data_IF_005094596570
#
_entry.id   IF_005094596570
#
_cell.length_a   1.000
_cell.length_b   1.000
_cell.length_c   1.000
_cell.angle_alpha   90.00
_cell.angle_beta   90.00
_cell.angle_gamma   90.00
#
_symmetry.space_group_name_H-M   'P 1'
#
loop_
_entity.id
_entity.type
_entity.pdbx_description
1 polymer ?
#
# COMPACT_ATOMS: atom_id res chain seq x y z
N UNK A 1 -54.18 5.86 10.92
CA UNK A 1 -52.96 6.60 11.66
C UNK A 1 -52.29 5.04 12.24
N UNK A 2 -51.33 4.96 12.28
CA UNK A 2 -49.81 5.50 12.35
C UNK A 2 -48.68 4.99 11.52
N UNK A 3 -48.33 5.64 10.57
CA UNK A 3 -46.85 5.18 10.39
C UNK A 3 -45.44 5.63 10.62
N UNK A 4 -44.46 4.44 10.93
CA UNK A 4 -43.21 4.65 11.05
C UNK A 4 -42.56 5.59 12.42
N UNK A 5 -41.53 4.49 12.68
CA UNK A 5 -40.66 5.30 13.47
C UNK A 5 -39.56 4.52 13.19
N UNK A 6 -38.46 4.51 12.45
CA UNK A 6 -37.17 3.83 12.25
C UNK A 6 -36.65 4.26 12.97
N UNK A 7 -35.54 3.40 13.55
CA UNK A 7 -34.55 3.02 14.70
C UNK A 7 -33.33 3.51 13.42
N UNK A 8 -32.63 4.58 13.98
CA UNK A 8 -31.49 5.29 13.62
C UNK A 8 -30.22 3.95 13.01
N UNK A 9 -29.91 4.33 11.62
CA UNK A 9 -28.70 3.46 11.10
C UNK A 9 -27.72 3.89 11.45
N UNK A 10 -26.69 3.61 12.97
CA UNK A 10 -25.21 3.44 13.02
C UNK A 10 -24.76 3.23 12.20
N UNK A 11 -23.97 4.57 11.14
CA UNK A 11 -23.30 3.90 10.28
C UNK A 11 -22.41 3.05 10.35
N UNK A 12 -22.42 2.06 9.79
CA UNK A 12 -21.37 1.14 9.31
C UNK A 12 -19.93 1.86 9.12
N UNK A 13 -19.21 1.90 10.03
CA UNK A 13 -17.82 2.57 10.25
C UNK A 13 -17.09 1.99 8.70
N UNK A 14 -16.19 2.53 8.22
CA UNK A 14 -15.45 2.98 6.86
C UNK A 14 -13.83 1.47 7.53
N UNK A 15 -13.11 1.09 7.00
CA UNK A 15 -12.59 0.10 6.79
C UNK A 15 -11.28 1.60 6.79
N UNK A 16 -10.37 1.38 7.26
CA UNK A 16 -9.25 2.30 7.53
C UNK A 16 -7.93 1.66 7.83
N UNK A 17 -6.55 2.87 7.87
CA UNK A 17 -5.73 2.50 9.02
C UNK A 17 -5.37 3.65 9.86
N UNK A 18 -5.30 3.35 11.04
CA UNK A 18 -5.24 4.69 11.74
C UNK A 18 -6.21 5.93 11.08
N UNK A 19 -7.53 5.56 11.03
CA UNK A 19 -8.19 6.77 10.39
C UNK A 19 -8.10 6.88 9.50
N UNK A 20 -7.25 6.79 8.57
CA UNK A 20 -7.13 7.14 6.91
C UNK A 20 -8.09 6.04 6.22
N UNK A 21 -9.14 6.19 5.42
CA UNK A 21 -10.07 5.73 4.72
C UNK A 21 -9.79 4.58 3.57
N UNK A 22 -9.55 3.51 3.72
CA UNK A 22 -9.09 2.70 2.83
C UNK A 22 -10.41 2.35 1.45
N UNK A 23 -9.40 2.61 0.13
CA UNK A 23 -10.14 2.48 -1.30
C UNK A 23 -10.44 0.94 -0.92
N UNK A 24 -12.16 0.95 -1.88
CA UNK A 24 -12.39 -0.35 -2.08
C UNK A 24 -11.71 -2.05 -2.56
N UNK A 25 -10.62 -1.21 -3.24
CA UNK A 25 -9.61 -2.49 -3.06
C UNK A 25 -8.63 -2.53 -1.99
N UNK A 26 -9.14 -2.09 -1.20
CA UNK A 26 -8.16 -2.02 0.53
C UNK A 26 -7.01 -2.30 0.50
N UNK A 27 -5.96 -1.27 -0.68
CA UNK A 27 -4.92 -1.15 -0.68
C UNK A 27 -4.21 0.32 -0.31
N UNK A 28 -2.95 0.02 0.55
CA UNK A 28 -2.57 1.30 1.09
C UNK A 28 -0.98 1.39 1.34
N UNK A 29 -0.22 2.65 1.44
CA UNK A 29 1.12 1.92 1.29
C UNK A 29 1.63 3.41 2.72
N UNK A 30 2.92 2.72 3.30
CA UNK A 30 3.84 3.15 4.22
C UNK A 30 4.92 4.32 3.50
N UNK A 31 4.42 5.48 2.90
CA UNK A 31 5.74 5.94 2.50
C UNK A 31 6.54 6.85 2.98
N UNK A 32 8.11 6.75 3.58
CA UNK A 32 8.99 7.19 4.13
C UNK A 32 10.29 7.66 3.38
N UNK A 33 10.91 8.41 3.62
CA UNK A 33 12.35 8.81 3.34
C UNK A 33 13.15 7.92 3.77
N UNK A 34 13.99 7.22 3.43
CA UNK A 34 14.71 6.84 3.97
C UNK A 34 16.28 7.32 4.23
N UNK A 35 16.83 7.02 5.37
CA UNK A 35 17.80 8.13 6.12
C UNK A 35 19.19 8.32 5.49
N UNK A 36 19.66 6.81 4.94
CA UNK A 36 20.81 6.35 4.63
C UNK A 36 20.88 6.74 2.89
N UNK A 37 19.75 6.37 1.92
CA UNK A 37 19.78 6.80 0.62
C UNK A 37 19.35 8.60 0.56
N UNK A 38 18.59 8.89 1.32
CA UNK A 38 17.73 10.41 1.49
C UNK A 38 16.42 10.20 0.43
N UNK A 39 16.10 8.94 -0.02
CA UNK A 39 15.63 8.48 -1.74
C UNK A 39 14.06 8.26 -0.93
N UNK A 40 13.33 8.43 -1.59
CA UNK A 40 11.67 8.56 -1.44
C UNK A 40 11.39 7.15 -1.94
N UNK A 41 10.71 6.46 -0.68
CA UNK A 41 10.04 5.04 -0.34
C UNK A 41 8.87 4.54 0.10
N UNK A 42 8.41 3.88 -0.40
CA UNK A 42 7.24 2.99 0.42
C UNK A 42 7.02 1.51 0.24
N UNK A 43 6.71 1.18 1.49
CA UNK A 43 6.05 -0.06 1.47
C UNK A 43 4.62 -0.49 0.94
N UNK A 44 4.15 -1.79 0.30
CA UNK A 44 2.79 -1.62 -0.20
C UNK A 44 1.85 -2.61 0.63
N UNK A 45 0.88 -2.47 0.99
CA UNK A 45 -0.22 -3.29 1.37
C UNK A 45 -1.46 -3.16 0.52
N UNK A 46 -1.77 -4.41 1.29
CA UNK A 46 -3.44 -4.81 1.05
C UNK A 46 -3.83 -5.28 2.12
N UNK A 47 -5.18 -4.90 2.26
CA UNK A 47 -6.23 -5.02 4.09
C UNK A 47 -7.15 -6.53 2.90
N UNK A 48 -6.97 -7.43 4.49
CA UNK A 48 -7.95 -8.76 4.41
C UNK A 48 -8.04 -9.00 5.53
N UNK A 49 -9.20 -9.81 5.91
CA UNK A 49 -9.87 -9.84 7.32
C UNK A 49 -9.11 -9.71 8.47
N UNK A 50 -9.34 -8.02 8.53
CA UNK A 50 -8.63 -7.29 9.37
C UNK A 50 -6.86 -6.67 9.78
N UNK A 51 -6.32 -7.36 8.73
CA UNK A 51 -5.14 -7.66 8.81
C UNK A 51 -4.57 -7.40 7.68
N UNK A 52 -3.33 -6.61 7.61
CA UNK A 52 -2.58 -5.84 6.29
C UNK A 52 -1.27 -6.98 5.85
N UNK A 53 -1.35 -7.20 4.63
CA UNK A 53 -0.24 -7.93 4.26
C UNK A 53 0.96 -6.95 3.67
N UNK A 54 2.29 -6.77 3.95
CA UNK A 54 3.14 -6.49 2.81
C UNK A 54 3.61 -7.14 1.65
N UNK A 55 3.40 -6.30 0.40
CA UNK A 55 3.86 -6.66 -0.80
C UNK A 55 4.94 -6.70 -1.40
N UNK A 56 5.11 -5.07 -1.53
CA UNK A 56 6.10 -4.74 -2.17
C UNK A 56 6.56 -3.72 -1.70
N UNK A 57 8.04 -3.40 -1.57
CA UNK A 57 8.72 -2.09 -1.52
C UNK A 57 9.09 -1.33 -3.12
N UNK A 58 8.94 -0.04 -3.03
CA UNK A 58 9.18 0.91 -4.05
C UNK A 58 9.88 2.12 -3.46
N UNK A 59 10.74 2.30 -4.54
CA UNK A 59 11.63 3.35 -4.03
C UNK A 59 12.27 4.27 -5.32
N UNK A 60 12.36 5.42 -4.74
CA UNK A 60 13.79 6.33 -6.10
C UNK A 60 14.82 5.82 -5.91
N UNK A 61 15.30 4.65 -5.14
CA UNK A 61 17.28 4.63 -5.31
C UNK A 61 16.54 2.94 -4.80
N UNK A 62 17.59 1.80 -6.18
CA UNK A 62 18.09 0.83 -5.89
C UNK A 62 18.33 -0.31 -4.38
N UNK A 63 19.59 1.18 -4.22
CA UNK A 63 19.80 0.59 -3.06
C UNK A 63 18.76 0.71 -1.68
N UNK A 64 18.24 1.11 -1.99
CA UNK A 64 16.86 0.88 -0.56
C UNK A 64 16.56 -0.70 -0.52
N UNK A 65 16.50 -1.33 -1.73
CA UNK A 65 15.89 -2.42 -2.11
C UNK A 65 17.10 -3.60 -1.81
N UNK A 66 18.26 -3.29 -2.19
CA UNK A 66 19.40 -4.21 -1.46
C UNK A 66 19.34 -3.90 0.06
N UNK A 67 19.33 -2.85 0.76
CA UNK A 67 19.31 -2.63 2.28
C UNK A 67 18.01 -3.36 3.10
N UNK A 68 17.19 -3.82 2.68
CA UNK A 68 16.09 -4.46 3.33
C UNK A 68 16.71 -6.12 3.07
N UNK A 69 17.60 -6.52 1.89
CA UNK A 69 18.03 -8.29 1.77
C UNK A 69 16.61 -9.09 2.03
N UNK A 70 15.34 -8.56 1.12
CA UNK A 70 14.17 -9.34 1.21
C UNK A 70 14.32 -10.07 -0.13
N UNK A 71 13.64 -11.44 -0.23
CA UNK A 71 13.84 -12.06 -1.63
C UNK A 71 12.66 -11.65 -2.65
N UNK A 72 12.45 -11.51 -3.83
CA UNK A 72 11.50 -11.19 -4.71
C UNK A 72 12.13 -10.93 -5.91
N UNK A 73 11.14 -10.17 -6.81
CA UNK A 73 11.15 -9.91 -8.17
C UNK A 73 11.26 -8.75 -8.17
N UNK A 74 12.38 -7.89 -8.73
CA UNK A 74 13.16 -6.57 -9.22
C UNK A 74 12.18 -6.42 -10.61
N UNK A 75 11.55 -4.70 -10.44
CA UNK A 75 11.62 -4.16 -11.96
C UNK A 75 11.58 -2.68 -11.65
N UNK A 76 11.11 -1.91 -12.64
CA UNK A 76 10.60 -0.71 -12.53
C UNK A 76 9.31 -0.07 -12.53
N UNK A 77 8.90 0.31 -12.10
CA UNK A 77 7.33 1.37 -12.16
C UNK A 77 7.49 1.88 -13.81
N UNK A 78 6.70 2.19 -14.49
CA UNK A 78 6.05 2.88 -15.22
C UNK A 78 6.57 4.48 -15.20
N UNK A 79 6.87 4.73 -14.11
CA UNK A 79 7.44 5.60 -13.74
C UNK A 79 8.98 6.00 -13.44
N UNK A 80 9.17 4.93 -13.83
CA UNK A 80 11.08 4.95 -13.87
C UNK A 80 11.47 4.58 -12.18
N UNK A 81 10.47 4.26 -10.75
CA UNK A 81 11.05 4.17 -9.62
C UNK A 81 11.48 2.39 -9.38
N UNK A 82 12.35 1.99 -8.86
CA UNK A 82 12.54 0.87 -8.22
C UNK A 82 11.51 0.38 -7.66
N UNK A 83 11.11 -1.00 -8.26
CA UNK A 83 9.92 -2.37 -7.25
C UNK A 83 10.53 -3.20 -7.26
N UNK A 84 10.54 -3.62 -5.82
CA UNK A 84 10.20 -4.88 -5.22
C UNK A 84 9.11 -5.65 -4.94
N UNK A 85 9.09 -6.78 -5.75
CA UNK A 85 7.50 -7.49 -5.53
C UNK A 85 8.19 -8.53 -3.98
N UNK A 86 7.72 -8.77 -3.14
CA UNK A 86 8.06 -9.52 -2.34
C UNK A 86 7.72 -11.05 -2.74
N UNK A 87 8.71 -12.13 -2.80
CA UNK A 87 8.23 -13.21 -2.95
C UNK A 87 7.21 -13.74 -1.97
N UNK A 88 7.95 -13.97 -0.36
CA UNK A 88 6.68 -14.12 0.93
C UNK A 88 6.08 -12.88 1.24
N UNK A 89 4.94 -12.71 1.01
CA UNK A 89 4.13 -11.36 1.77
C UNK A 89 4.54 -11.86 2.99
N UNK A 90 4.82 -10.76 4.04
CA UNK A 90 4.53 -10.57 5.32
C UNK A 90 3.28 -9.86 6.03
N UNK A 91 2.42 -10.79 6.64
CA UNK A 91 1.13 -10.52 6.77
C UNK A 91 1.45 -9.84 8.77
N UNK A 92 0.69 -8.72 8.96
CA UNK A 92 0.32 -8.40 10.55
C UNK A 92 -0.67 -7.92 10.71
N UNK A 93 -1.28 -8.12 11.97
CA UNK A 93 -1.85 -7.54 12.65
C UNK A 93 -2.00 -6.24 13.00
N UNK A 94 -0.90 -5.69 13.34
CA UNK A 94 -0.68 -4.47 13.50
C UNK A 94 0.85 -3.95 13.42
N UNK A 95 1.78 -3.14 13.36
CA UNK A 95 3.08 -2.50 12.90
C UNK A 95 3.53 -1.12 13.83
N UNK A 96 4.57 -1.86 14.76
CA UNK A 96 4.83 -0.81 15.84
C UNK A 96 5.94 0.02 15.04
N UNK A 97 5.67 1.16 14.75
CA UNK A 97 6.62 2.20 14.05
C UNK A 97 7.10 3.11 15.16
N UNK A 98 8.25 3.54 14.70
CA UNK A 98 9.25 4.94 15.66
C UNK A 98 9.11 5.63 14.36
N UNK A 99 8.79 7.24 14.36
CA UNK A 99 8.27 7.69 13.35
C UNK A 99 8.94 9.18 13.66
N UNK A 100 9.95 10.10 12.81
CA UNK A 100 10.64 11.09 12.77
C UNK A 100 10.39 11.56 11.90
N UNK A 101 10.58 13.27 11.77
CA UNK A 101 10.69 14.26 10.89
C UNK A 101 11.25 14.15 9.93
N UNK A 102 12.42 13.39 9.92
CA UNK A 102 13.67 12.90 9.02
C UNK A 102 12.93 12.02 7.96
N UNK A 103 12.28 10.58 8.83
CA UNK A 103 11.44 9.83 8.08
C UNK A 103 10.65 9.85 7.11
N UNK A 104 9.90 10.88 7.60
CA UNK A 104 8.78 11.54 7.41
C UNK A 104 7.43 10.50 6.82
N UNK A 105 7.31 9.44 7.86
CA UNK A 105 6.55 8.48 7.65
C UNK A 105 4.86 8.70 7.60
N UNK A 106 4.41 8.57 6.66
CA UNK A 106 3.13 8.42 6.24
C UNK A 106 2.34 7.84 5.44
N UNK A 107 1.12 7.26 5.92
CA UNK A 107 0.14 6.37 5.52
C UNK A 107 -0.62 7.56 4.14
N UNK A 108 -0.65 6.24 2.81
CA UNK A 108 -1.05 6.66 1.89
C UNK A 108 -2.21 5.92 1.32
N UNK A 109 -3.21 6.42 1.05
CA UNK A 109 -4.72 5.49 0.53
C UNK A 109 -5.53 6.10 -0.32
N UNK A 110 -5.86 5.81 -1.87
CA UNK A 110 -7.27 6.89 -2.03
C UNK A 110 -6.64 7.93 -3.02
N UNK A 111 -5.51 8.57 -3.08
CA UNK A 111 -5.00 9.33 -3.25
C UNK A 111 -5.43 10.77 -1.84
N UNK A 112 -4.98 9.95 -1.12
CA UNK A 112 -4.83 10.53 0.84
C UNK A 112 -3.79 10.44 1.21
N UNK A 113 -3.42 11.54 2.22
CA UNK A 113 -2.14 11.06 2.83
C UNK A 113 -2.47 11.08 4.29
N UNK A 114 -2.01 10.70 5.51
CA UNK A 114 -2.04 11.18 6.53
C UNK A 114 -0.88 10.77 7.08
N UNK A 115 -0.07 12.25 7.65
CA UNK A 115 1.67 11.99 8.31
C UNK A 115 1.31 11.36 9.17
N UNK A 116 2.07 10.30 9.54
CA UNK A 116 2.34 9.88 10.83
C UNK A 116 4.03 10.50 11.87
N UNK A 117 4.34 11.10 11.47
CA UNK A 117 5.53 11.92 12.13
C UNK A 117 4.81 13.20 13.01
N UNK A 118 5.63 13.17 14.32
CA UNK A 118 5.50 14.60 14.85
C UNK A 118 6.48 15.57 14.26
N UNK A 119 6.11 17.31 14.88
CA UNK A 119 6.71 18.01 14.35
C UNK A 119 8.47 18.20 14.47
N UNK A 120 8.49 17.36 15.79
CA UNK A 120 9.89 17.52 16.54
C UNK A 120 9.89 15.89 17.03
N UNK A 121 11.68 15.67 17.08
CA UNK A 121 11.62 14.40 18.17
C UNK A 121 11.55 13.02 17.54
N UNK A 122 10.85 12.10 18.23
CA UNK A 122 10.17 10.99 17.92
C UNK A 122 8.72 10.25 18.58
N UNK A 123 7.95 9.88 17.83
CA UNK A 123 7.04 9.06 18.03
C UNK A 123 6.86 8.00 18.19
N UNK A 124 6.13 7.14 18.62
CA UNK A 124 5.58 5.64 18.74
C UNK A 124 4.39 5.79 17.99
N UNK A 125 4.10 4.76 16.79
CA UNK A 125 3.20 5.18 15.95
C UNK A 125 2.50 3.26 15.93
N UNK A 126 1.78 3.05 16.83
CA UNK A 126 1.29 1.42 16.02
C UNK A 126 -0.43 1.50 14.90
N UNK A 127 0.22 0.84 13.62
CA UNK A 127 0.05 0.97 12.45
C UNK A 127 -1.23 -0.11 12.87
N UNK A 128 -2.50 0.11 12.42
CA UNK A 128 -3.56 -1.56 12.39
C UNK A 128 -5.12 -0.84 11.50
N UNK A 129 -5.74 -1.86 11.47
CA UNK A 129 -6.86 -1.98 10.83
C UNK A 129 -8.08 -1.55 11.58
N UNK A 130 -8.60 -0.65 11.29
CA UNK A 130 -10.02 -0.25 11.79
C UNK A 130 -11.15 0.56 11.40
N UNK A 131 -12.00 0.44 11.54
CA UNK A 131 -12.98 1.30 11.64
C UNK A 131 -13.26 2.38 12.31
N UNK A 132 -13.82 3.71 11.05
CA UNK A 132 -13.56 4.91 11.02
C UNK A 132 -14.71 5.32 10.61
N UNK A 133 -15.42 6.59 11.48
CA UNK A 133 -16.80 7.58 10.64
C UNK A 133 -16.19 8.67 10.25
N UNK A 134 -15.04 8.94 10.68
CA UNK A 134 -14.33 10.13 9.99
C UNK A 134 -12.78 9.99 8.99
N UNK A 135 -12.98 10.02 7.75
CA UNK A 135 -11.52 10.57 7.28
C UNK A 135 -10.50 11.21 7.89
N UNK A 136 -9.21 11.17 8.62
CA UNK A 136 -8.37 11.78 9.16
C UNK A 136 -7.45 12.07 7.96
N UNK A 137 -7.50 11.61 6.56
CA UNK A 137 -6.61 11.85 5.38
C UNK A 137 -6.92 13.38 4.59
N UNK A 138 -5.59 13.66 4.45
CA UNK A 138 -5.49 15.37 4.19
C UNK A 138 -4.90 15.30 2.24
N UNK A 139 -4.63 16.11 1.78
CA UNK A 139 -3.59 16.06 0.63
C UNK A 139 -2.17 15.71 0.94
N UNK A 140 -1.69 15.20 -0.27
CA UNK A 140 0.02 14.42 -0.06
C UNK A 140 0.98 15.28 -0.21
N UNK A 141 1.61 15.89 1.15
CA UNK A 141 2.78 16.85 1.16
C UNK A 141 3.84 15.85 0.29
N UNK A 142 4.54 16.64 -0.62
CA UNK A 142 6.29 16.45 -0.87
C UNK A 142 7.04 15.53 -0.06
N UNK A 143 7.23 14.83 -0.33
CA UNK A 143 7.69 13.88 -2.13
C UNK A 143 7.00 13.10 -2.08
N UNK A 144 5.70 12.89 -1.92
CA UNK A 144 4.75 11.90 -1.78
C UNK A 144 3.71 12.52 -2.98
N UNK A 145 3.47 12.21 -3.75
CA UNK A 145 2.21 12.54 -4.71
C UNK A 145 1.36 11.16 -4.97
N UNK A 146 0.39 11.11 -5.79
CA UNK A 146 -0.75 10.41 -6.40
C UNK A 146 0.10 9.49 -7.45
N UNK A 147 0.76 9.72 -8.46
CA UNK A 147 1.50 8.82 -8.97
C UNK A 147 2.51 8.14 -8.19
N UNK A 148 3.38 8.58 -7.20
CA UNK A 148 4.02 7.82 -6.45
C UNK A 148 2.94 6.52 -5.69
N UNK A 149 1.89 6.31 -5.24
CA UNK A 149 0.81 6.24 -5.00
C UNK A 149 0.44 4.91 -5.68
N UNK A 150 0.29 5.85 -7.10
CA UNK A 150 -0.73 4.68 -7.97
C UNK A 150 0.15 3.74 -8.74
N UNK A 151 1.95 4.08 -8.81
CA UNK A 151 2.35 2.97 -9.02
C UNK A 151 3.18 1.93 -8.31
N UNK A 152 2.71 2.33 -6.99
CA UNK A 152 2.79 1.59 -6.24
C UNK A 152 1.83 0.38 -5.93
N UNK A 153 0.43 1.20 -5.92
CA UNK A 153 -0.94 -0.08 -6.05
C UNK A 153 -1.19 -0.48 -7.34
N UNK A 154 -0.79 -0.28 -8.24
CA UNK A 154 -1.34 -0.53 -9.21
C UNK A 154 -0.20 -2.23 -10.08
N UNK A 155 0.55 -1.80 -9.58
CA UNK A 155 1.34 -3.02 -9.27
C UNK A 155 1.33 -4.30 -8.91
N UNK A 156 0.48 -4.15 -8.02
CA UNK A 156 0.08 -5.18 -6.48
C UNK A 156 -0.92 -6.01 -7.30
N UNK A 157 -1.83 -5.27 -8.47
CA UNK A 157 -3.26 -5.81 -8.62
C UNK A 157 -3.19 -6.41 -10.15
N UNK A 158 -2.18 -5.77 -10.94
CA UNK A 158 -1.65 -6.59 -12.05
C UNK A 158 -1.72 -8.30 -12.06
N UNK A 159 -0.53 -8.25 -10.79
CA UNK A 159 -0.46 -9.84 -10.32
C UNK A 159 -1.20 -10.68 -9.76
N UNK A 160 -2.53 -10.31 -9.79
CA UNK A 160 -3.84 -10.85 -9.38
C UNK A 160 -4.97 -11.38 -10.55
N UNK A 161 -4.26 -10.37 -11.67
CA UNK A 161 -5.49 -10.15 -12.93
C UNK A 161 -4.21 -11.03 -14.06
N UNK A 162 -3.86 -11.65 -13.68
CA UNK A 162 -3.02 -13.02 -14.44
C UNK A 162 -2.56 -14.26 -14.10
N UNK A 163 -3.67 -15.23 -13.87
CA UNK A 163 -3.94 -16.05 -13.49
C UNK A 163 -5.24 -17.04 -14.01
N UNK A 164 -5.34 -16.49 -15.28
CA UNK A 164 -5.89 -17.61 -16.80
C UNK A 164 -4.75 -17.38 -17.98
N UNK A 165 -3.98 -18.26 -17.65
CA UNK A 165 -3.62 -18.65 -18.73
C UNK A 165 -4.54 -19.65 -19.31
N UNK A 166 -5.21 -19.22 -20.63
CA UNK A 166 -5.78 -20.02 -21.57
C UNK A 166 -4.32 -21.00 -22.00
N UNK A 167 -4.73 -22.30 -21.68
CA UNK A 167 -4.06 -23.42 -22.22
C UNK A 167 -4.66 -23.55 -23.84
N UNK A 168 -4.29 -22.78 -25.17
CA UNK A 168 -4.46 -23.14 -26.26
C UNK A 168 -2.95 -23.13 -26.91
N UNK A 169 -3.11 -24.21 -26.81
CA UNK A 169 -2.15 -25.03 -27.68
C UNK A 169 -2.52 -24.56 -28.93
N UNK A 170 -1.44 -24.30 -29.45
CA UNK A 170 -1.40 -24.36 -31.18
C UNK A 170 -1.20 -25.74 -31.86
N UNK A 171 -1.92 -26.31 -32.64
CA UNK A 171 -1.72 -27.44 -32.95
C UNK A 171 -0.74 -27.38 -34.51
N UNK A 172 0.42 -26.77 -34.48
CA UNK A 172 0.92 -27.10 -36.00
C UNK A 172 1.26 -28.21 -35.88
N UNK A 173 0.62 -28.65 -36.94
CA UNK A 173 1.06 -30.45 -37.41
C UNK A 173 2.24 -30.13 -38.77
N UNK A 174 3.54 -30.46 -38.55
CA UNK A 174 4.56 -30.50 -39.83
C UNK A 174 4.05 -31.76 -40.47
N UNK A 175 4.42 -31.91 -41.52
CA UNK A 175 4.25 -33.06 -42.57
C UNK A 175 5.58 -34.30 -42.42
N UNK A 176 5.21 -35.25 -43.28
CA UNK A 176 6.63 -35.13 -43.97
C UNK A 176 6.34 -36.12 -45.70
N UNK A 177 6.69 -35.86 -46.33
CA UNK A 177 7.07 -36.95 -47.63
C UNK A 177 6.43 -36.94 -48.96
#
# INVERSE_FOLDING_TARGET
MTVLAAGSGGGAGRLSVNGLVLPRSGVFAIGYVHSVYHAPSAEVFTVEGGRFTMRAVVSDSGGVLDYYALDGERSRTPGGRWLLRLAVPATYDELPLLTTPIGRRTLLAGGRCLPLYPASGARRVRVAVELTSHDRGGPCPPPYSQSFFLNAAYSTTEATATSTSDNQKPHGSFEPG
#
